data_IF_048053825018
#
_entry.id   IF_048053825018
#
_cell.length_a   1.000
_cell.length_b   1.000
_cell.length_c   1.000
_cell.angle_alpha   90.00
_cell.angle_beta   90.00
_cell.angle_gamma   90.00
#
_symmetry.space_group_name_H-M   'P 1'
#
loop_
_entity.id
_entity.type
_entity.pdbx_description
1 polymer ?
#
# COMPACT_ATOMS: atom_id res chain seq x y z
N UNK A 1 -11.62 0.08 13.70
CA UNK A 1 -10.43 1.20 13.23
C UNK A 1 -9.90 2.04 14.49
N UNK A 2 -9.85 2.26 15.69
CA UNK A 2 -9.35 3.07 16.43
C UNK A 2 -7.76 2.08 16.01
N UNK A 3 -7.53 1.06 15.96
CA UNK A 3 -5.66 0.90 15.85
C UNK A 3 -5.36 1.53 14.52
N UNK A 4 -6.11 2.05 13.24
CA UNK A 4 -6.29 2.91 12.14
C UNK A 4 -5.95 4.18 12.35
N UNK A 5 -6.89 4.79 13.59
CA UNK A 5 -7.04 5.93 14.02
C UNK A 5 -5.56 7.01 13.89
N UNK A 6 -5.58 8.55 13.55
CA UNK A 6 -4.37 9.39 13.02
C UNK A 6 -3.19 8.78 14.43
N UNK A 7 -3.75 9.02 15.92
CA UNK A 7 -3.33 8.48 17.07
C UNK A 7 -3.04 7.18 16.91
N UNK A 8 -3.45 6.53 17.10
CA UNK A 8 -3.28 4.81 16.57
C UNK A 8 -1.58 5.07 15.77
N UNK A 9 -1.81 5.08 14.69
CA UNK A 9 -0.58 5.76 13.73
C UNK A 9 0.35 6.23 14.00
N UNK A 10 0.19 7.07 14.37
CA UNK A 10 1.66 8.13 14.91
C UNK A 10 2.03 6.98 15.84
N UNK A 11 1.06 6.29 17.06
CA UNK A 11 2.41 5.92 18.36
C UNK A 11 3.38 4.60 17.54
N UNK A 12 2.81 4.31 16.29
CA UNK A 12 3.62 3.15 15.87
C UNK A 12 4.74 3.42 15.16
N UNK A 13 4.97 5.10 14.88
CA UNK A 13 6.34 5.44 14.04
C UNK A 13 7.64 5.37 14.39
N UNK A 14 7.59 4.99 15.74
CA UNK A 14 9.33 4.84 16.07
C UNK A 14 9.31 2.67 15.34
N UNK A 15 8.36 2.38 16.03
CA UNK A 15 8.30 1.18 15.69
C UNK A 15 8.35 0.66 13.87
N UNK A 16 7.82 1.42 13.06
CA UNK A 16 7.69 1.66 11.45
C UNK A 16 8.90 2.53 11.39
N UNK A 17 9.81 3.13 11.70
CA UNK A 17 11.26 3.44 11.67
C UNK A 17 12.19 2.75 11.40
N UNK A 18 12.02 2.17 12.60
CA UNK A 18 12.95 0.79 13.06
C UNK A 18 12.87 -0.13 11.89
N UNK A 19 11.75 -0.91 11.69
CA UNK A 19 11.75 -1.82 10.53
C UNK A 19 12.13 -1.32 9.08
N UNK A 20 11.72 -0.04 8.86
CA UNK A 20 12.10 0.57 7.50
C UNK A 20 13.72 0.52 7.56
N UNK A 21 14.31 0.95 8.79
CA UNK A 21 15.83 1.11 9.06
C UNK A 21 16.56 -0.35 8.08
N UNK A 22 15.51 -1.54 9.35
CA UNK A 22 16.44 -2.86 9.07
C UNK A 22 16.35 -3.30 7.46
N UNK A 23 15.46 -3.40 7.45
CA UNK A 23 15.18 -3.79 5.46
C UNK A 23 15.79 -2.50 4.41
N UNK A 24 16.29 -1.15 4.62
CA UNK A 24 17.37 0.02 4.03
C UNK A 24 18.53 -0.88 4.48
N UNK A 25 19.23 -1.61 5.68
CA UNK A 25 20.84 -1.71 5.84
C UNK A 25 20.59 -3.60 4.66
N UNK A 26 19.43 -4.28 4.53
CA UNK A 26 19.49 -5.23 4.04
C UNK A 26 19.96 -5.18 2.72
N UNK A 27 19.21 -4.19 2.11
CA UNK A 27 19.13 -3.78 1.01
C UNK A 27 20.72 -2.82 0.19
N UNK A 28 21.05 -1.97 1.14
CA UNK A 28 22.19 -1.90 1.00
C UNK A 28 23.80 -2.72 1.14
N UNK A 29 23.46 -3.78 1.49
CA UNK A 29 23.86 -4.71 1.82
C UNK A 29 23.89 -5.69 0.61
N UNK A 30 23.31 -5.65 -0.54
CA UNK A 30 22.66 -6.47 -1.59
C UNK A 30 24.07 -5.89 -2.67
N UNK A 31 24.23 -7.12 -3.44
CA UNK A 31 24.94 -6.93 -4.85
C UNK A 31 23.94 -5.73 -5.96
N UNK A 32 24.80 -5.18 -6.64
CA UNK A 32 24.28 -4.25 -7.27
C UNK A 32 24.38 -4.86 -8.86
N UNK A 33 23.73 -4.29 -10.17
CA UNK A 33 22.23 -3.98 -9.35
C UNK A 33 21.70 -4.49 -8.66
N UNK A 34 20.53 -3.86 -8.14
CA UNK A 34 20.00 -4.43 -6.49
C UNK A 34 18.11 -4.42 -7.06
N UNK A 35 17.20 -5.54 -6.71
CA UNK A 35 15.83 -4.94 -6.45
C UNK A 35 15.35 -4.78 -5.84
N UNK A 36 14.66 -3.08 -5.97
CA UNK A 36 14.36 -2.50 -4.49
C UNK A 36 13.13 -3.35 -4.32
N UNK A 37 12.21 -3.53 -5.14
CA UNK A 37 10.92 -4.13 -4.82
C UNK A 37 11.08 -5.29 -4.24
N UNK A 38 12.16 -6.43 -4.56
CA UNK A 38 12.33 -7.48 -3.75
C UNK A 38 12.79 -7.32 -2.47
N UNK A 39 14.26 -6.84 -1.91
CA UNK A 39 14.96 -6.46 -1.10
C UNK A 39 14.65 -5.64 -0.17
N UNK A 40 13.22 -4.56 -0.50
CA UNK A 40 13.07 -3.57 0.14
C UNK A 40 11.95 -3.16 0.37
N UNK A 41 11.22 -2.98 -0.69
CA UNK A 41 9.78 -2.75 -1.01
C UNK A 41 8.35 -3.90 0.13
N UNK A 42 8.17 -4.83 -1.01
CA UNK A 42 7.97 -6.22 -0.38
C UNK A 42 8.26 -6.13 1.33
N UNK A 43 9.50 -6.66 1.67
CA UNK A 43 10.04 -7.15 3.11
C UNK A 43 9.14 -5.68 3.77
N UNK A 44 8.83 -4.26 3.61
CA UNK A 44 8.71 -3.59 4.30
C UNK A 44 7.44 -3.85 4.60
N UNK A 45 6.75 -4.01 3.48
CA UNK A 45 5.52 -4.02 3.51
C UNK A 45 4.77 -5.12 4.45
N UNK A 46 5.27 -5.95 4.11
CA UNK A 46 5.40 -7.28 4.85
C UNK A 46 5.73 -7.50 6.63
N UNK A 47 6.74 -6.66 6.75
CA UNK A 47 6.98 -6.45 8.28
C UNK A 47 6.16 -5.19 8.63
N UNK A 48 5.42 -4.11 8.42
CA UNK A 48 4.71 -3.65 8.80
C UNK A 48 3.30 -3.72 9.03
N UNK A 49 2.62 -4.56 7.75
CA UNK A 49 1.61 -5.44 8.03
C UNK A 49 1.68 -6.57 9.01
N UNK A 50 2.69 -7.01 9.73
CA UNK A 50 2.64 -8.35 10.17
C UNK A 50 2.76 -7.54 12.11
N UNK A 51 3.40 -6.61 11.86
CA UNK A 51 3.63 -5.77 13.25
C UNK A 51 1.82 -5.13 13.56
N UNK A 52 1.21 -4.62 12.70
CA UNK A 52 -0.41 -3.86 12.54
C UNK A 52 -1.02 -4.64 13.49
N UNK A 53 -0.49 -6.08 12.62
CA UNK A 53 -2.04 -7.11 12.70
C UNK A 53 -1.43 -7.65 14.15
N UNK A 54 -0.49 -7.75 14.49
CA UNK A 54 0.46 -8.43 15.81
C UNK A 54 0.66 -9.68 15.64
N UNK A 55 1.30 -10.83 14.39
CA UNK A 55 1.27 -11.43 14.06
C UNK A 55 2.92 -12.25 14.64
N UNK A 56 3.12 -12.51 15.44
CA UNK A 56 3.91 -13.38 16.37
C UNK A 56 5.06 -13.43 15.33
N UNK A 57 6.22 -13.12 16.12
CA UNK A 57 7.83 -13.53 15.27
C UNK A 57 7.94 -14.97 14.98
N UNK A 58 7.55 -16.05 15.49
CA UNK A 58 8.34 -17.33 15.05
C UNK A 58 6.92 -17.46 14.06
N UNK A 59 5.87 -16.36 13.63
CA UNK A 59 4.61 -16.81 12.89
C UNK A 59 5.29 -16.50 11.42
N UNK A 60 5.88 -15.32 11.48
CA UNK A 60 6.18 -14.07 10.53
C UNK A 60 6.45 -14.75 9.48
N UNK A 61 7.79 -15.90 8.73
CA UNK A 61 7.36 -16.57 8.04
C UNK A 61 6.76 -17.12 7.49
N UNK A 62 6.06 -17.89 7.70
CA UNK A 62 4.65 -18.39 7.80
C UNK A 62 3.69 -17.92 7.23
N UNK A 63 3.28 -16.98 7.25
CA UNK A 63 2.15 -15.25 7.35
C UNK A 63 3.00 -14.59 6.04
N UNK A 64 4.53 -14.23 5.44
CA UNK A 64 4.97 -14.57 4.13
C UNK A 64 4.56 -15.32 3.18
N UNK A 65 4.71 -16.77 3.70
CA UNK A 65 4.89 -17.93 2.81
C UNK A 65 2.92 -17.99 2.24
N UNK A 66 2.47 -17.69 3.32
CA UNK A 66 1.01 -18.06 3.00
C UNK A 66 0.18 -16.87 2.02
N UNK A 67 0.78 -15.59 1.82
CA UNK A 67 -0.05 -14.50 1.31
C UNK A 67 1.25 -14.25 0.37
N UNK A 68 2.37 -14.71 0.13
CA UNK A 68 3.02 -14.89 -1.39
C UNK A 68 2.88 -15.84 -1.83
N UNK A 69 2.11 -15.63 -3.25
CA UNK A 69 2.05 -16.61 -4.05
C UNK A 69 0.79 -18.08 -4.03
N UNK A 70 1.35 -19.00 -4.36
CA UNK A 70 -0.45 -19.72 -4.89
C UNK A 70 -0.55 -20.94 -4.07
N UNK A 71 -0.62 -20.48 -2.98
CA UNK A 71 -1.36 -20.97 -1.71
C UNK A 71 -2.69 -21.20 -1.94
N UNK A 72 -3.00 -22.40 -1.55
CA UNK A 72 -4.44 -22.48 -1.93
C UNK A 72 -5.11 -21.80 -0.84
N UNK A 73 -6.66 -21.37 -0.88
CA UNK A 73 -7.10 -20.91 -0.04
C UNK A 73 -7.52 -21.65 1.50
N UNK A 74 -7.05 -23.05 1.42
CA UNK A 74 -7.50 -23.92 2.76
C UNK A 74 -6.18 -23.61 3.39
N UNK A 75 -5.12 -23.61 2.69
CA UNK A 75 -3.61 -23.32 3.79
C UNK A 75 -3.83 -21.94 4.36
N UNK A 76 -4.20 -20.76 3.68
CA UNK A 76 -4.60 -19.46 4.73
C UNK A 76 -5.70 -19.62 5.63
N UNK A 77 -6.73 -20.40 5.21
CA UNK A 77 -7.66 -20.33 6.80
C UNK A 77 -6.95 -21.10 7.97
N UNK A 78 -6.10 -22.15 7.36
CA UNK A 78 -5.91 -22.49 8.72
C UNK A 78 -4.69 -21.96 9.23
N UNK A 79 -3.15 -21.18 8.37
CA UNK A 79 -2.86 -20.22 9.35
C UNK A 79 -3.25 -19.24 9.93
N UNK A 80 -4.34 -18.72 9.35
CA UNK A 80 -5.64 -17.67 9.63
C UNK A 80 -6.09 -18.01 11.66
N UNK A 81 -6.37 -19.32 11.37
CA UNK A 81 -6.76 -20.26 12.46
C UNK A 81 -5.78 -20.48 13.65
N UNK A 82 -4.76 -20.83 13.40
CA UNK A 82 -3.71 -21.19 14.04
C UNK A 82 -3.03 -19.65 14.55
N UNK A 83 -3.39 -18.93 13.97
CA UNK A 83 -2.73 -16.80 14.74
C UNK A 83 -4.07 -16.90 15.26
N UNK A 84 -5.34 -16.95 15.23
CA UNK A 84 -6.53 -16.60 15.78
C UNK A 84 -6.41 -17.40 17.23
N UNK A 85 -5.96 -18.57 17.04
CA UNK A 85 -6.13 -19.69 18.71
C UNK A 85 -4.67 -18.65 19.36
N UNK A 86 -3.75 -18.86 18.85
CA UNK A 86 -2.14 -18.01 19.52
C UNK A 86 -2.86 -16.47 19.99
N UNK A 87 -3.07 -15.66 19.85
CA UNK A 87 -4.22 -14.54 19.57
C UNK A 87 -5.32 -14.54 21.29
N UNK A 88 -5.68 -15.57 21.14
CA UNK A 88 -6.30 -16.19 22.13
C UNK A 88 -6.03 -16.57 23.39
N UNK A 89 -5.51 -16.86 23.24
CA UNK A 89 -3.89 -17.72 24.54
C UNK A 89 -3.28 -16.56 24.89
N UNK A 90 -2.53 -15.71 23.84
CA UNK A 90 -1.84 -14.53 24.48
C UNK A 90 -2.16 -13.14 23.58
N UNK A 91 -2.83 -12.55 23.92
CA UNK A 91 -3.18 -11.55 23.58
C UNK A 91 -2.63 -9.90 23.49
N UNK A 92 -2.91 -9.01 22.50
CA UNK A 92 -1.60 -7.87 22.70
C UNK A 92 -2.49 -6.77 22.21
N UNK A 93 -1.63 -5.58 21.90
CA UNK A 93 -2.05 -4.41 21.60
C UNK A 93 -2.13 -4.09 20.05
N UNK A 94 -2.53 -4.98 19.79
CA UNK A 94 -2.71 -5.42 18.13
C UNK A 94 -4.00 -5.64 17.50
N UNK A 95 -4.51 -5.50 16.18
CA UNK A 95 -5.31 -5.29 15.40
C UNK A 95 -6.53 -6.72 15.83
N UNK A 96 -5.44 -8.26 15.53
CA UNK A 96 -5.97 -9.20 15.74
C UNK A 96 -6.82 -9.32 17.22
N UNK A 97 -5.92 -8.94 18.33
CA UNK A 97 -6.00 -9.15 19.80
C UNK A 97 -7.58 -8.46 19.79
N UNK A 98 -7.40 -6.96 19.07
CA UNK A 98 -8.86 -6.31 19.20
C UNK A 98 -10.05 -6.16 18.60
N UNK A 99 -9.97 -7.60 17.54
CA UNK A 99 -11.13 -7.97 16.94
C UNK A 99 -11.70 -9.17 17.81
N UNK A 100 -10.67 -9.97 18.17
CA UNK A 100 -11.57 -11.03 19.16
C UNK A 100 -11.81 -10.55 20.73
N UNK A 101 -11.44 -9.33 21.06
CA UNK A 101 -12.21 -8.89 22.56
C UNK A 101 -13.33 -8.24 21.96
N UNK A 102 -13.88 -8.13 20.83
CA UNK A 102 -15.05 -7.31 20.17
C UNK A 102 -16.05 -8.39 20.37
N UNK A 103 -17.42 -7.57 19.95
CA UNK A 103 -18.94 -8.17 20.26
C UNK A 103 -19.32 -9.13 19.07
N UNK A 104 -18.14 -9.16 17.82
CA UNK A 104 -18.20 -10.25 16.96
C UNK A 104 -17.85 -11.28 16.94
N UNK A 105 -19.06 -12.09 16.39
CA UNK A 105 -19.13 -13.84 16.39
C UNK A 105 -17.47 -14.28 15.96
N UNK A 106 -16.79 -15.52 16.26
CA UNK A 106 -16.05 -16.00 15.68
C UNK A 106 -15.72 -15.62 14.10
N UNK A 107 -16.80 -16.20 13.63
CA UNK A 107 -16.66 -16.30 12.22
C UNK A 107 -16.85 -14.76 11.20
N UNK A 108 -17.29 -13.82 12.11
CA UNK A 108 -17.04 -12.65 11.40
C UNK A 108 -15.48 -11.97 11.74
N UNK A 109 -14.91 -12.33 12.97
CA UNK A 109 -13.62 -11.78 13.34
C UNK A 109 -12.54 -12.97 12.35
N UNK A 110 -12.74 -13.95 12.07
CA UNK A 110 -12.18 -14.68 10.82
C UNK A 110 -12.25 -14.15 9.85
N UNK A 111 -13.46 -13.79 8.71
CA UNK A 111 -13.21 -13.15 7.53
C UNK A 111 -12.64 -11.36 8.16
N UNK A 112 -12.86 -10.92 8.87
CA UNK A 112 -12.05 -9.64 8.55
C UNK A 112 -10.49 -10.11 9.52
N UNK A 113 -9.93 -10.48 9.91
CA UNK A 113 -8.41 -11.02 9.59
C UNK A 113 -8.19 -11.66 8.43
N UNK A 114 -8.90 -12.33 7.47
CA UNK A 114 -8.74 -12.70 6.19
C UNK A 114 -8.44 -11.62 5.40
N UNK A 115 -9.69 -10.85 5.08
CA UNK A 115 -9.55 -9.41 4.71
C UNK A 115 -8.38 -8.77 4.77
N UNK A 116 -7.87 -8.59 6.18
CA UNK A 116 -6.80 -7.89 6.62
C UNK A 116 -5.30 -8.68 6.02
N UNK A 117 -5.32 -9.89 5.94
CA UNK A 117 -4.27 -10.37 5.38
C UNK A 117 -3.84 -10.56 3.96
N UNK A 118 -5.10 -10.57 3.46
CA UNK A 118 -5.05 -10.20 2.13
C UNK A 118 -4.69 -8.65 1.54
N UNK A 119 -5.15 -8.00 2.38
CA UNK A 119 -4.99 -6.56 2.00
C UNK A 119 -3.55 -5.65 2.43
N UNK A 120 -3.45 -4.57 1.93
CA UNK A 120 -1.88 -3.95 2.50
C UNK A 120 -0.74 -4.40 2.01
N UNK A 121 -0.27 -5.58 1.94
CA UNK A 121 0.95 -6.02 1.59
C UNK A 121 0.86 -5.40 0.14
N UNK A 122 0.29 -5.94 -1.06
CA UNK A 122 0.62 -5.50 -2.38
C UNK A 122 1.01 -3.75 -2.60
N UNK A 123 -0.11 -3.39 -1.98
CA UNK A 123 -0.15 -1.99 -2.19
C UNK A 123 0.82 -0.87 -1.97
N UNK A 124 1.50 -1.00 -0.48
CA UNK A 124 1.83 -0.69 0.17
C UNK A 124 3.64 -0.85 -0.90
N UNK A 125 4.27 -2.09 -0.98
CA UNK A 125 5.19 -2.02 -1.81
C UNK A 125 5.49 -1.97 -2.82
N UNK A 126 4.23 -2.06 -4.08
CA UNK A 126 3.84 -0.90 -5.15
C UNK A 126 4.05 0.55 -5.15
N UNK A 127 3.32 1.07 -4.09
CA UNK A 127 3.92 2.35 -3.72
C UNK A 127 5.11 2.89 -3.52
N UNK A 128 5.80 2.33 -2.60
CA UNK A 128 7.39 2.65 -2.67
C UNK A 128 8.15 2.23 -3.85
N UNK A 129 8.26 1.05 -4.63
CA UNK A 129 8.66 0.97 -5.94
C UNK A 129 8.08 1.49 -6.73
N UNK A 130 7.05 1.88 -6.91
CA UNK A 130 6.61 2.93 -8.48
C UNK A 130 6.61 4.72 -7.77
N UNK A 131 7.02 4.95 -6.62
CA UNK A 131 7.19 6.40 -6.47
C UNK A 131 9.15 6.41 -6.57
N UNK A 132 9.90 5.74 -6.46
CA UNK A 132 10.94 5.44 -6.82
C UNK A 132 11.13 5.82 -8.20
N UNK A 133 10.82 5.27 -9.23
CA UNK A 133 10.53 4.86 -10.19
C UNK A 133 9.78 5.93 -10.94
N UNK A 134 9.06 6.76 -10.26
CA UNK A 134 8.65 7.82 -10.88
C UNK A 134 9.35 9.14 -10.28
N UNK A 135 10.19 9.44 -9.66
CA UNK A 135 10.84 9.96 -8.68
C UNK A 135 12.30 9.91 -9.47
N UNK A 136 12.78 9.11 -9.90
CA UNK A 136 13.89 8.59 -11.00
C UNK A 136 13.71 8.96 -12.37
N UNK A 137 12.22 9.04 -12.55
CA UNK A 137 11.69 9.27 -14.04
C UNK A 137 12.48 11.03 -13.83
N UNK A 138 11.86 11.77 -12.88
CA UNK A 138 11.74 13.44 -12.74
C UNK A 138 12.72 14.25 -12.16
N UNK A 139 14.06 14.10 -12.54
CA UNK A 139 15.17 14.27 -11.70
C UNK A 139 14.99 15.67 -10.63
N UNK A 140 14.20 16.50 -11.94
CA UNK A 140 14.05 17.74 -10.52
C UNK A 140 13.67 17.38 -9.01
N UNK A 141 11.81 16.66 -9.55
CA UNK A 141 11.19 16.73 -8.43
C UNK A 141 12.06 15.68 -7.90
N UNK A 142 12.55 14.67 -8.37
CA UNK A 142 13.79 14.03 -6.86
C UNK A 142 14.77 14.91 -6.08
N UNK A 143 15.36 15.86 -6.94
CA UNK A 143 16.06 16.71 -6.43
C UNK A 143 15.87 17.76 -5.55
N UNK A 144 14.38 18.11 -5.52
CA UNK A 144 13.67 18.66 -4.90
C UNK A 144 13.16 18.30 -3.60
N UNK A 145 13.24 16.59 -3.56
CA UNK A 145 12.70 15.96 -2.44
C UNK A 145 13.83 15.55 -1.54
N UNK A 146 14.96 15.74 -2.16
CA UNK A 146 16.41 15.42 -1.64
C UNK A 146 16.78 16.99 -0.58
N UNK A 147 16.50 17.70 -0.69
CA UNK A 147 16.88 19.36 -0.82
C UNK A 147 15.95 19.21 0.66
N UNK A 148 14.40 18.99 0.34
CA UNK A 148 13.63 18.82 1.66
C UNK A 148 12.78 17.68 2.54
N UNK A 149 14.13 16.79 2.76
CA UNK A 149 13.88 15.66 3.78
C UNK A 149 13.27 16.33 5.42
N UNK A 150 12.77 15.14 6.02
CA UNK A 150 12.36 14.68 5.54
C UNK A 150 10.93 14.85 4.13
N UNK A 151 10.80 13.39 3.61
CA UNK A 151 9.77 13.35 2.72
C UNK A 151 8.38 14.30 3.73
N UNK A 152 7.48 15.29 2.53
CA UNK A 152 6.66 15.42 3.36
C UNK A 152 5.37 15.11 3.39
N UNK A 153 4.31 15.99 3.69
CA UNK A 153 3.01 15.11 3.46
C UNK A 153 2.57 15.01 2.24
N UNK A 154 2.72 16.39 1.51
CA UNK A 154 1.89 16.86 0.54
C UNK A 154 2.84 15.98 -0.85
N UNK A 155 4.34 16.06 -0.44
CA UNK A 155 4.57 14.73 -1.49
C UNK A 155 4.32 13.94 -1.61
N UNK A 156 3.74 13.01 -0.43
CA UNK A 156 3.60 11.48 0.05
C UNK A 156 2.18 11.62 -1.19
N UNK A 157 0.78 12.75 -0.54
CA UNK A 157 -0.34 12.75 -1.42
C UNK A 157 -0.51 13.34 -3.01
N UNK A 158 1.09 13.99 -3.11
CA UNK A 158 1.25 14.04 -4.55
C UNK A 158 1.69 12.46 -5.33
N UNK A 159 2.69 11.88 -4.47
CA UNK A 159 3.06 10.33 -5.40
C UNK A 159 1.70 9.45 -4.98
N UNK A 160 0.97 9.67 -4.65
CA UNK A 160 -0.26 8.46 -4.14
C UNK A 160 -0.85 8.83 -5.09
N UNK A 161 -1.03 10.05 -5.75
CA UNK A 161 -2.44 11.00 -6.78
C UNK A 161 -1.24 9.78 -7.88
N UNK A 162 -0.22 10.64 -8.09
CA UNK A 162 0.61 10.16 -9.64
C UNK A 162 0.75 8.53 -9.44
N UNK A 163 1.04 7.95 -8.65
CA UNK A 163 1.32 6.49 -9.08
C UNK A 163 0.05 5.60 -8.46
N UNK A 164 -1.17 5.94 -8.84
CA UNK A 164 -2.20 5.53 -8.13
C UNK A 164 -2.12 3.85 -8.90
N UNK A 165 -2.80 3.19 -7.59
CA UNK A 165 -2.61 1.64 -8.32
C UNK A 165 -3.83 0.56 -9.13
N UNK A 166 -4.64 1.54 -8.48
CA UNK A 166 -6.43 1.23 -9.07
C UNK A 166 -6.44 1.81 -10.00
N UNK A 167 -6.66 1.12 -10.96
CA UNK A 167 -7.17 0.87 -12.35
C UNK A 167 -8.71 1.24 -12.16
N UNK A 168 -9.27 0.49 -11.54
CA UNK A 168 -11.10 0.31 -11.18
C UNK A 168 -11.05 -0.31 -9.76
N UNK A 169 -11.87 0.43 -9.00
CA UNK A 169 -12.31 -0.35 -7.67
C UNK A 169 -13.28 -0.86 -7.68
N UNK A 170 -14.00 -1.70 -6.71
CA UNK A 170 -15.40 -2.44 -6.61
C UNK A 170 -16.25 -2.22 -7.35
N UNK A 171 -16.58 -2.64 -8.41
CA UNK A 171 -18.40 -2.47 -8.99
C UNK A 171 -19.35 -2.22 -7.88
N UNK A 172 -20.17 -1.05 -8.32
CA UNK A 172 -21.09 -1.02 -7.68
C UNK A 172 -22.38 -1.40 -8.66
N UNK A 173 -23.47 -1.88 -7.86
CA UNK A 173 -24.80 -2.37 -8.61
C UNK A 173 -26.15 -1.18 -8.25
N UNK A 174 -26.25 -0.79 -9.78
CA UNK A 174 -27.81 0.30 -9.55
C UNK A 174 -28.54 -0.40 -8.99
N UNK A 175 -29.26 -0.02 -7.88
CA UNK A 175 -30.45 -0.73 -7.48
C UNK A 175 -31.83 -0.15 -8.21
N UNK A 176 -31.68 1.10 -9.08
CA UNK A 176 -32.72 1.46 -10.19
C UNK A 176 -32.10 2.18 -10.84
N UNK A 177 -32.83 2.61 -11.57
CA UNK A 177 -32.74 3.22 -13.20
C UNK A 177 -32.52 4.73 -12.50
N UNK A 178 -31.18 4.82 -13.04
CA UNK A 178 -30.45 6.64 -12.11
C UNK A 178 -29.77 7.05 -13.74
N UNK A 179 -29.26 8.73 -13.53
CA UNK A 179 -28.63 8.89 -14.62
C UNK A 179 -27.54 9.54 -14.00
N UNK A 180 -26.00 9.23 -14.79
CA UNK A 180 -25.33 9.66 -14.21
C UNK A 180 -24.69 10.81 -15.70
N UNK A 181 -24.54 12.09 -15.31
CA UNK A 181 -23.51 12.78 -16.18
C UNK A 181 -24.27 12.79 -17.74
N UNK A 182 -25.62 12.78 -17.53
CA UNK A 182 -26.15 12.74 -18.85
C UNK A 182 -26.33 11.37 -19.53
N UNK A 183 -26.09 9.97 -18.79
CA UNK A 183 -25.80 8.24 -19.15
C UNK A 183 -26.66 7.50 -18.32
N UNK A 184 -27.62 6.82 -19.08
CA UNK A 184 -28.67 6.44 -18.51
C UNK A 184 -27.96 4.97 -17.96
N UNK A 185 -28.47 4.65 -16.89
CA UNK A 185 -28.20 3.60 -16.23
C UNK A 185 -29.17 2.59 -15.95
N UNK A 186 -29.49 1.44 -15.89
CA UNK A 186 -30.64 0.45 -16.20
C UNK A 186 -30.33 -0.35 -14.42
N UNK A 187 -30.92 -0.06 -13.76
CA UNK A 187 -31.49 -1.24 -12.49
C UNK A 187 -30.62 -2.79 -12.82
N UNK A 188 -29.66 -3.28 -11.84
CA UNK A 188 -28.70 -4.07 -11.78
C UNK A 188 -27.29 -4.28 -12.91
N UNK A 189 -27.09 -2.87 -13.87
CA UNK A 189 -26.23 -2.91 -14.11
C UNK A 189 -25.06 -2.54 -13.44
N UNK A 190 -23.78 -2.31 -13.63
CA UNK A 190 -22.43 -2.45 -12.72
C UNK A 190 -22.09 -0.88 -12.96
N UNK A 191 -21.57 -0.09 -12.38
CA UNK A 191 -20.73 1.05 -12.22
C UNK A 191 -19.53 0.90 -11.52
N UNK A 192 -18.42 1.11 -12.47
CA UNK A 192 -16.98 1.13 -12.08
C UNK A 192 -16.67 1.79 -11.51
N UNK A 193 -15.73 2.54 -11.07
CA UNK A 193 -14.76 4.06 -10.56
C UNK A 193 -13.78 3.39 -10.62
N UNK A 194 -12.91 4.78 -11.68
CA UNK A 194 -11.36 4.19 -12.00
C UNK A 194 -10.61 5.40 -10.88
N UNK A 195 -9.63 5.20 -10.06
CA UNK A 195 -9.23 6.54 -9.42
C UNK A 195 -8.28 7.07 -10.73
N UNK A 196 -7.50 5.90 -11.09
CA UNK A 196 -6.54 6.07 -12.09
C UNK A 196 -6.85 7.59 -13.12
N UNK A 197 -8.21 7.70 -13.80
CA UNK A 197 -8.62 8.07 -14.34
C UNK A 197 -8.80 9.59 -13.52
N UNK A 198 -9.82 9.58 -12.52
CA UNK A 198 -9.86 10.32 -11.95
C UNK A 198 -8.87 11.57 -10.79
N UNK A 199 -7.90 10.59 -10.39
CA UNK A 199 -6.54 11.23 -10.39
C UNK A 199 -6.33 11.73 -11.12
N UNK A 200 -5.89 11.94 -12.71
CA UNK A 200 -5.56 12.77 -13.91
C UNK A 200 -7.23 13.43 -14.68
N UNK A 201 -8.31 13.94 -14.15
CA UNK A 201 -8.63 14.56 -14.62
C UNK A 201 -8.17 16.09 -14.94
N UNK A 202 -8.05 16.30 -15.83
CA UNK A 202 -7.76 17.77 -15.89
C UNK A 202 -9.21 19.07 -15.48
N UNK A 203 -10.14 18.46 -15.28
CA UNK A 203 -11.02 19.30 -14.71
C UNK A 203 -10.91 19.50 -13.19
N UNK A 204 -10.46 19.00 -12.89
CA UNK A 204 -9.80 18.51 -11.06
C UNK A 204 -8.31 19.42 -11.00
N UNK A 205 -7.26 18.67 -11.66
CA UNK A 205 -5.76 18.55 -11.84
C UNK A 205 -5.04 19.77 -12.64
N UNK A 206 -4.64 20.45 -12.23
CA UNK A 206 -3.65 21.24 -13.22
C UNK A 206 -2.57 20.66 -13.62
N UNK A 207 -2.27 20.54 -15.12
CA UNK A 207 -1.62 19.27 -15.35
C UNK A 207 -1.31 17.76 -14.79
N UNK A 208 -2.48 17.39 -15.24
CA UNK A 208 -2.45 16.34 -14.35
C UNK A 208 -1.29 15.20 -14.74
N UNK A 209 -0.69 14.87 -15.60
CA UNK A 209 0.18 13.97 -16.33
C UNK A 209 1.40 14.59 -15.51
N UNK A 210 2.36 15.70 -15.16
CA UNK A 210 3.08 15.79 -14.42
C UNK A 210 2.74 15.64 -12.89
N UNK A 211 4.09 15.44 -12.37
CA UNK A 211 4.54 14.98 -11.31
C UNK A 211 5.14 16.21 -10.61
N UNK A 212 4.31 16.92 -9.42
CA UNK A 212 4.59 17.90 -9.09
C UNK A 212 4.35 17.83 -7.55
N UNK A 213 5.60 17.55 -6.83
CA UNK A 213 5.49 17.25 -5.08
C UNK A 213 5.31 19.11 -4.28
N UNK A 214 4.94 19.98 -4.59
CA UNK A 214 5.08 20.86 -4.62
C UNK A 214 3.27 21.44 -4.49
N UNK A 215 2.48 20.35 -5.05
CA UNK A 215 1.24 21.01 -5.81
C UNK A 215 0.31 20.97 -4.67
N UNK A 216 -0.43 21.72 -4.37
CA UNK A 216 -1.77 22.21 -3.46
C UNK A 216 -2.19 20.39 -3.22
N UNK A 217 -2.44 20.22 -2.18
CA UNK A 217 -3.16 19.20 -1.65
C UNK A 217 -4.98 19.42 -1.91
N UNK A 218 -5.01 18.05 -2.74
CA UNK A 218 -6.50 17.96 -3.05
C UNK A 218 -7.08 16.22 -2.68
N UNK A 219 -8.23 16.46 -2.55
CA UNK A 219 -8.53 14.56 -2.63
C UNK A 219 -8.39 14.38 -3.70
N UNK A 220 -7.72 13.19 -3.82
CA UNK A 220 -7.69 11.77 -4.96
C UNK A 220 -8.22 10.27 -3.74
N UNK A 221 -8.48 10.06 -5.23
CA UNK A 221 -9.21 8.93 -4.94
C UNK A 221 -8.34 7.66 -5.09
N UNK A 222 -6.89 7.56 -4.57
CA UNK A 222 -6.15 6.14 -3.97
C UNK A 222 -6.82 5.70 -3.17
N UNK A 223 -7.29 6.26 -1.89
CA UNK A 223 -7.79 5.75 -1.21
C UNK A 223 -9.39 5.41 -0.91
N UNK A 224 -9.93 5.29 -2.16
CA UNK A 224 -11.08 5.18 -2.21
C UNK A 224 -12.24 6.37 -1.76
N UNK A 225 -13.45 6.16 -1.72
CA UNK A 225 -14.46 7.27 -0.91
C UNK A 225 -15.35 6.55 -0.39
N UNK A 226 -15.94 7.13 0.82
CA UNK A 226 -17.18 6.78 1.24
C UNK A 226 -17.23 5.53 2.89
N UNK A 227 -17.83 5.09 2.76
CA UNK A 227 -17.73 3.62 3.62
C UNK A 227 -17.00 2.60 3.55
N UNK A 228 -16.28 2.19 2.25
CA UNK A 228 -15.42 1.51 1.86
C UNK A 228 -13.89 2.57 1.73
N UNK A 229 -13.71 3.65 2.08
CA UNK A 229 -12.69 4.15 2.29
C UNK A 229 -11.58 3.44 2.84
N UNK A 230 -10.39 2.77 2.00
CA UNK A 230 -8.76 2.85 2.63
C UNK A 230 -8.71 3.34 4.28
N UNK A 231 -8.96 1.72 5.38
CA UNK A 231 -8.91 1.78 6.60
C UNK A 231 -7.05 1.90 6.78
N UNK A 232 -6.27 1.45 6.15
CA UNK A 232 -5.00 1.26 6.87
C UNK A 232 -4.26 2.37 5.67
N UNK A 233 -5.06 4.00 4.86
CA UNK A 233 -4.62 5.28 4.98
C UNK A 233 -3.80 6.18 5.28
N UNK A 234 -3.70 6.09 6.73
CA UNK A 234 -2.94 6.53 7.38
C UNK A 234 -1.58 5.69 7.73
N UNK A 235 -1.50 4.77 7.98
CA UNK A 235 -0.20 3.89 8.08
C UNK A 235 0.34 4.09 6.64
N UNK A 236 -0.32 3.68 5.75
CA UNK A 236 0.39 3.79 4.20
C UNK A 236 1.14 4.81 4.39
N UNK A 237 0.52 5.98 4.47
CA UNK A 237 1.27 7.11 4.33
C UNK A 237 2.54 6.90 4.95
N UNK A 238 1.97 6.71 6.26
CA UNK A 238 3.70 6.68 7.45
C UNK A 238 4.47 5.75 6.77
N UNK A 239 4.38 4.69 6.65
CA UNK A 239 5.34 3.63 5.85
C UNK A 239 5.94 4.37 4.47
N UNK A 240 5.29 4.56 3.59
CA UNK A 240 6.01 5.14 1.94
C UNK A 240 6.70 6.50 2.41
N UNK A 241 6.05 7.70 2.95
CA UNK A 241 6.58 8.88 4.11
C UNK A 241 8.46 8.63 4.63
N UNK A 242 7.78 7.05 5.68
CA UNK A 242 9.23 7.01 6.39
C UNK A 242 10.36 6.07 5.43
N UNK A 243 9.88 5.31 4.40
CA UNK A 243 10.46 4.56 3.69
C UNK A 243 11.47 5.18 2.49
N UNK A 244 10.86 6.28 2.03
CA UNK A 244 11.31 7.29 1.01
C UNK A 244 12.41 8.35 1.55
N UNK A 245 11.99 8.57 3.12
CA UNK A 245 13.24 9.68 3.82
C UNK A 245 14.08 8.61 4.05
N UNK A 246 14.07 7.75 4.37
CA UNK A 246 15.57 7.18 4.76
C UNK A 246 16.25 6.23 3.74
N UNK A 247 15.51 5.97 2.43
CA UNK A 247 16.26 5.62 1.90
C UNK A 247 17.56 6.81 0.43
N UNK A 248 16.06 7.73 0.76
CA UNK A 248 17.08 8.93 -0.15
C UNK A 248 17.82 10.17 1.04
N UNK A 249 17.96 9.52 1.91
CA UNK A 249 18.90 9.93 2.75
C UNK A 249 20.32 9.19 3.02
N UNK A 250 20.03 8.31 2.82
CA UNK A 250 21.13 6.64 2.85
C UNK A 250 21.91 6.53 1.85
N UNK A 251 21.56 7.06 0.30
CA UNK A 251 22.43 6.86 -0.79
C UNK A 251 22.46 8.48 -1.05
N UNK A 252 23.93 8.49 -1.80
CA UNK A 252 24.17 10.02 -2.86
C UNK A 252 23.63 9.91 -4.03
N UNK A 253 23.92 8.78 -4.63
CA UNK A 253 23.75 9.01 -5.97
C UNK A 253 22.58 7.22 -6.06
N UNK A 254 22.11 7.24 -7.13
CA UNK A 254 20.76 6.64 -7.33
C UNK A 254 20.00 6.46 -9.02
N UNK A 255 20.38 5.13 -10.02
CA UNK A 255 20.38 4.93 -11.10
C UNK A 255 19.51 4.19 -11.33
N UNK A 256 17.92 4.20 -12.05
CA UNK A 256 17.44 3.48 -12.51
C UNK A 256 17.93 2.78 -13.78
N UNK A 257 18.42 1.26 -13.58
CA UNK A 257 18.83 0.35 -14.31
C UNK A 257 18.09 -0.14 -15.23
N UNK A 258 16.63 -0.39 -14.93
CA UNK A 258 15.47 -1.21 -15.28
C UNK A 258 14.15 -1.43 -14.57
N UNK A 259 13.06 -1.31 -14.91
CA UNK A 259 11.83 -1.30 -14.42
C UNK A 259 10.87 -2.57 -15.23
N UNK A 260 10.44 -3.40 -14.46
CA UNK A 260 9.77 -4.42 -15.38
C UNK A 260 8.54 -3.05 -15.97
N UNK A 261 7.53 -3.48 -17.06
CA UNK A 261 6.85 -2.72 -16.91
C UNK A 261 5.24 -3.10 -16.04
N UNK A 262 4.90 -2.20 -15.56
CA UNK A 262 3.76 -2.83 -14.50
C UNK A 262 2.12 -2.60 -15.23
N UNK A 263 2.19 -3.73 -15.96
CA UNK A 263 0.99 -4.42 -17.15
C UNK A 263 -0.41 -4.16 -15.80
N UNK A 264 -1.52 -3.33 -16.19
CA UNK A 264 -2.70 -3.89 -15.54
C UNK A 264 -2.78 -5.10 -15.31
N UNK A 265 -3.37 -5.93 -14.63
CA UNK A 265 -3.99 -7.33 -14.51
C UNK A 265 -5.37 -7.75 -15.75
N UNK A 266 -5.38 -8.48 -15.68
CA UNK A 266 -5.94 -8.83 -17.31
C UNK A 266 -7.80 -8.23 -16.70
N UNK A 267 -8.42 -8.12 -17.45
CA UNK A 267 -9.73 -7.36 -17.11
C UNK A 267 -10.57 -8.30 -16.73
N UNK A 268 -10.34 -9.05 -16.62
CA UNK A 268 -11.24 -10.48 -16.15
C UNK A 268 -11.85 -10.43 -14.67
N UNK A 269 -10.81 -9.96 -13.61
CA UNK A 269 -11.20 -9.43 -12.73
C UNK A 269 -11.97 -7.98 -12.23
N UNK A 270 -12.57 -7.94 -11.77
CA UNK A 270 -13.94 -6.66 -11.32
C UNK A 270 -13.13 -5.88 -10.69
N UNK A 271 -12.00 -6.08 -9.64
CA UNK A 271 -11.07 -5.06 -9.21
C UNK A 271 -9.69 -5.14 -10.54
N UNK A 272 -9.66 -4.05 -11.21
CA UNK A 272 -8.37 -4.23 -11.87
C UNK A 272 -6.90 -3.27 -10.87
N UNK A 273 -5.81 -3.58 -11.02
CA UNK A 273 -4.97 -3.14 -10.48
C UNK A 273 -3.67 -3.53 -11.07
N UNK A 274 -2.81 -2.70 -10.96
CA UNK A 274 -0.81 -2.38 -11.19
C UNK A 274 -0.51 -3.38 -10.18
N UNK A 275 0.27 -4.46 -10.80
CA UNK A 275 1.02 -5.26 -9.89
C UNK A 275 2.62 -4.17 -9.81
N UNK A 276 3.09 -4.75 -9.12
CA UNK A 276 4.67 -4.50 -8.58
C UNK A 276 5.32 -5.70 -9.34
N UNK A 277 6.60 -5.09 -10.14
CA UNK A 277 7.53 -5.92 -10.98
C UNK A 277 8.66 -5.15 -10.12
N UNK A 278 9.82 -6.25 -10.50
CA UNK A 278 11.31 -5.74 -9.99
C UNK A 278 12.16 -4.83 -10.66
N UNK A 279 12.29 -3.73 -9.95
CA UNK A 279 13.02 -2.50 -9.95
C UNK A 279 14.44 -2.72 -9.54
N UNK A 280 15.33 -2.47 -10.58
CA UNK A 280 16.70 -2.82 -10.47
C UNK A 280 16.93 -1.29 -10.63
N UNK A 281 18.12 -1.42 -9.38
CA UNK A 281 18.46 -0.01 -9.09
C UNK A 281 20.27 0.27 -9.12
N UNK A 282 20.99 1.05 -9.59
CA UNK A 282 22.33 1.12 -8.97
C UNK A 282 22.63 2.54 -7.88
N UNK A 283 23.46 2.44 -6.92
CA UNK A 283 23.19 3.20 -5.87
C UNK A 283 24.87 3.47 -5.16
N UNK A 284 24.93 5.14 -5.05
CA UNK A 284 26.71 4.70 -4.30
C UNK A 284 25.79 5.27 -2.61
N UNK A 285 26.45 4.78 -1.53
CA UNK A 285 26.27 5.19 -0.27
C UNK A 285 27.06 6.66 0.21
#
# INVERSE_FOLDING_TARGET
TSKFSFKAVNSYSEAVSALVYRQLNHLLDQPQPVDLTEHFSEPISIANHAFVLGIPDSMVNEFERTFVGTVSRHERIKYLREVYQFKLENPGDDVISHLIQSELSQAEVEGLIYVFFTSGRDSVAYMISTSMVALLQNPEQLKLLRENLPVSKEAVEELMRFCAMFVTLFPRTALEDLEIAGQKIEAGQSISVSPVAINRDPQIWDEPNTLKLDREVKAHLSFGHGIHGCLGQQLARLVIQESLTQLLRSINSIELVSAEQLAPMEFAHPVATYKVGSVFLKFEK
#
